data_IF_024070833630
#
_entry.id   IF_024070833630
#
_cell.length_a   1.000
_cell.length_b   1.000
_cell.length_c   1.000
_cell.angle_alpha   90.00
_cell.angle_beta   90.00
_cell.angle_gamma   90.00
#
_symmetry.space_group_name_H-M   'P 1'
#
loop_
_entity.id
_entity.type
_entity.pdbx_description
1 polymer ?
#
# COMPACT_ATOMS: atom_id res chain seq x y z
N UNK A 1 16.61 -4.71 -20.30
CA UNK A 1 16.04 -5.70 -20.44
C UNK A 1 14.24 -5.84 -19.90
N UNK A 2 13.62 -6.62 -20.10
CA UNK A 2 12.24 -6.52 -19.80
C UNK A 2 11.82 -6.02 -18.27
N UNK A 3 12.83 -6.42 -16.88
CA UNK A 3 12.84 -6.01 -15.48
C UNK A 3 12.95 -4.28 -15.75
N UNK A 4 14.26 -4.02 -16.39
CA UNK A 4 13.84 -2.35 -16.22
C UNK A 4 13.39 -1.75 -17.11
N UNK A 5 12.72 -2.33 -17.68
CA UNK A 5 11.54 -1.67 -18.77
C UNK A 5 10.28 -1.47 -17.53
N UNK A 6 9.95 -2.36 -16.75
CA UNK A 6 9.14 -2.60 -15.88
C UNK A 6 9.47 -1.34 -14.62
N UNK A 7 10.36 -1.85 -14.20
CA UNK A 7 10.99 -0.91 -13.20
C UNK A 7 10.56 0.81 -13.49
N UNK A 8 11.36 1.31 -15.16
CA UNK A 8 10.96 2.53 -15.27
C UNK A 8 9.63 2.81 -15.18
N UNK A 9 8.64 2.09 -15.50
CA UNK A 9 7.34 2.04 -15.76
C UNK A 9 6.62 2.09 -14.54
N UNK A 10 7.01 1.81 -13.92
CA UNK A 10 6.51 1.83 -12.19
C UNK A 10 6.66 3.00 -11.36
N UNK A 11 8.35 3.30 -11.26
CA UNK A 11 8.74 4.76 -11.07
C UNK A 11 8.18 5.96 -11.94
N UNK A 12 7.95 6.16 -13.29
CA UNK A 12 7.21 7.02 -14.12
C UNK A 12 5.83 7.00 -12.85
N UNK A 13 4.63 6.11 -12.95
CA UNK A 13 3.61 5.70 -12.73
C UNK A 13 3.44 6.07 -10.95
N UNK A 14 4.44 6.11 -10.38
CA UNK A 14 4.25 6.29 -9.00
C UNK A 14 4.53 7.90 -9.11
N UNK A 15 5.43 8.17 -10.36
CA UNK A 15 5.38 9.75 -9.69
C UNK A 15 4.19 10.36 -10.72
N UNK A 16 3.63 9.82 -11.70
CA UNK A 16 1.95 10.68 -11.65
C UNK A 16 1.09 10.49 -11.15
N UNK A 17 1.05 9.15 -10.00
CA UNK A 17 -0.06 9.24 -8.39
C UNK A 17 0.49 10.04 -7.76
N UNK A 18 1.39 10.38 -7.24
CA UNK A 18 1.84 11.80 -6.43
C UNK A 18 1.43 13.09 -7.03
N UNK A 19 1.36 13.22 -7.98
CA UNK A 19 0.90 14.61 -9.17
C UNK A 19 -0.23 14.83 -8.85
N UNK A 20 -1.35 13.49 -9.11
CA UNK A 20 -2.57 13.34 -9.52
C UNK A 20 -3.40 13.56 -7.82
N UNK A 21 -2.42 12.81 -6.66
CA UNK A 21 -2.65 12.81 -5.68
C UNK A 21 -3.08 14.43 -4.74
N UNK A 22 -1.71 14.94 -5.37
CA UNK A 22 -1.78 16.63 -4.90
C UNK A 22 -2.59 17.34 -5.22
N UNK A 23 -3.12 17.05 -6.29
CA UNK A 23 -4.75 17.72 -6.97
C UNK A 23 -6.53 17.05 -6.09
N UNK A 24 -5.85 16.26 -5.30
CA UNK A 24 -7.23 15.59 -5.26
C UNK A 24 -7.60 16.31 -3.40
N UNK A 25 -6.82 17.58 -3.15
CA UNK A 25 -6.67 18.04 -2.01
C UNK A 25 -6.87 16.59 -0.99
N UNK A 26 -6.52 15.63 -0.90
CA UNK A 26 -6.62 14.52 -0.09
C UNK A 26 -6.40 15.00 1.53
N UNK A 27 -5.97 16.07 1.59
CA UNK A 27 -5.67 16.65 3.05
C UNK A 27 -6.44 16.61 4.03
N UNK A 28 -8.04 16.98 3.85
CA UNK A 28 -8.53 17.07 4.07
C UNK A 28 -9.44 15.28 4.69
N UNK A 29 -9.09 14.75 4.50
CA UNK A 29 -9.13 12.90 4.42
C UNK A 29 -9.23 12.46 5.61
N UNK A 30 -9.08 11.63 6.63
CA UNK A 30 -8.84 10.74 7.55
C UNK A 30 -7.84 9.80 6.84
N UNK A 31 -6.41 9.59 7.78
CA UNK A 31 -5.37 9.20 6.84
C UNK A 31 -5.93 6.97 5.92
N UNK A 32 -6.66 6.40 6.60
CA UNK A 32 -7.18 5.43 5.96
C UNK A 32 -7.59 5.62 4.60
N UNK A 33 -8.78 6.82 4.62
CA UNK A 33 -9.67 7.51 2.96
C UNK A 33 -8.29 7.75 2.14
N UNK A 34 -7.59 8.69 2.76
CA UNK A 34 -6.16 8.85 1.83
C UNK A 34 -5.51 7.94 1.35
N UNK A 35 -5.23 7.07 2.00
CA UNK A 35 -4.23 5.77 1.58
C UNK A 35 -5.23 4.86 0.67
N UNK A 36 -6.76 4.85 0.94
CA UNK A 36 -7.69 4.20 -0.28
C UNK A 36 -7.67 5.09 -1.63
N UNK A 37 -7.83 6.17 -1.52
CA UNK A 37 -8.04 7.33 -2.38
C UNK A 37 -6.36 7.18 -3.29
N UNK A 38 -5.54 7.14 -3.22
CA UNK A 38 -4.18 7.04 -3.83
C UNK A 38 -4.10 5.76 -4.18
N UNK A 39 -4.06 5.10 -3.38
CA UNK A 39 -4.64 3.37 -4.20
C UNK A 39 -5.60 2.87 -5.46
N UNK A 40 -6.37 3.62 -5.26
CA UNK A 40 -7.38 3.75 -6.21
C UNK A 40 -7.04 4.63 -7.28
N UNK A 41 -6.37 5.55 -7.25
CA UNK A 41 -5.81 6.40 -8.31
C UNK A 41 -4.34 5.57 -8.99
N UNK A 42 -3.66 5.20 -8.36
CA UNK A 42 -3.00 4.46 -8.74
C UNK A 42 -3.59 3.24 -10.24
N UNK A 43 -4.69 2.64 -9.52
CA UNK A 43 -5.38 1.39 -10.17
C UNK A 43 -5.59 1.90 -11.44
N UNK A 44 -6.48 2.65 -11.18
CA UNK A 44 -7.17 3.60 -12.09
C UNK A 44 -6.54 4.42 -13.48
N UNK A 45 -5.26 4.77 -13.09
CA UNK A 45 -4.06 5.33 -14.07
C UNK A 45 -3.52 4.49 -15.19
N UNK A 46 -3.92 2.93 -14.14
CA UNK A 46 -3.35 1.74 -14.96
C UNK A 46 -4.55 1.37 -15.76
N UNK A 47 -5.48 1.00 -15.94
CA UNK A 47 -7.17 0.91 -16.40
C UNK A 47 -6.72 0.37 -17.46
N UNK A 48 -6.01 1.45 -18.58
CA UNK A 48 -5.97 1.18 -20.22
C UNK A 48 -4.53 -0.33 -20.02
N UNK A 49 -3.87 -0.17 -18.94
CA UNK A 49 -2.84 -1.17 -19.66
C UNK A 49 -2.94 -2.31 -18.39
N UNK A 50 -3.91 -3.04 -18.16
CA UNK A 50 -4.48 -3.79 -17.01
C UNK A 50 -3.56 -5.48 -17.54
N UNK A 51 -3.60 -5.40 -18.38
CA UNK A 51 -3.19 -6.95 -19.40
C UNK A 51 -1.65 -6.85 -19.54
N UNK A 52 -1.13 -5.35 -19.79
CA UNK A 52 0.51 -5.21 -19.65
C UNK A 52 0.59 -5.41 -18.35
N UNK A 53 0.53 -4.95 -17.19
CA UNK A 53 0.52 -5.66 -15.68
C UNK A 53 0.06 -6.55 -15.37
N UNK A 54 -0.43 -7.42 -15.86
CA UNK A 54 -0.72 -8.91 -15.55
C UNK A 54 0.63 -9.72 -16.26
N UNK A 55 1.42 -9.55 -17.04
CA UNK A 55 2.42 -9.57 -17.98
C UNK A 55 3.66 -9.57 -16.91
N UNK A 56 4.13 -7.93 -16.89
CA UNK A 56 4.72 -7.57 -15.61
C UNK A 56 4.98 -8.43 -14.57
N UNK A 57 3.52 -8.64 -13.63
CA UNK A 57 4.05 -8.95 -12.61
C UNK A 57 4.31 -10.99 -12.68
N UNK A 58 4.25 -11.57 -13.90
CA UNK A 58 4.51 -13.04 -14.45
C UNK A 58 6.29 -13.06 -14.74
N UNK A 59 6.92 -11.90 -14.97
CA UNK A 59 8.14 -11.46 -15.14
C UNK A 59 8.37 -11.42 -14.09
N UNK A 60 8.08 -10.43 -13.00
CA UNK A 60 8.99 -10.16 -11.98
C UNK A 60 8.71 -11.55 -10.45
N UNK A 61 8.13 -12.09 -10.91
CA UNK A 61 7.59 -13.15 -10.04
C UNK A 61 8.76 -14.64 -10.55
N UNK A 62 9.63 -14.23 -11.55
CA UNK A 62 10.46 -15.42 -11.89
C UNK A 62 11.52 -15.23 -10.61
N UNK A 63 12.57 -15.85 -9.73
CA UNK A 63 13.35 -15.70 -9.08
C UNK A 63 14.93 -14.91 -9.34
N UNK A 64 15.13 -14.81 -10.85
CA UNK A 64 16.07 -13.93 -10.74
C UNK A 64 15.56 -12.31 -10.93
N UNK A 65 14.54 -11.95 -11.00
CA UNK A 65 13.42 -10.57 -10.76
C UNK A 65 12.67 -10.39 -9.72
N UNK A 66 12.83 -11.38 -8.82
CA UNK A 66 11.81 -11.23 -7.51
C UNK A 66 12.53 -9.99 -6.51
N UNK A 67 13.64 -9.53 -6.77
CA UNK A 67 14.50 -8.04 -6.32
C UNK A 67 13.87 -7.32 -6.65
N UNK A 68 13.57 -7.21 -7.95
CA UNK A 68 13.31 -5.65 -8.83
C UNK A 68 11.54 -5.77 -8.52
N UNK A 69 10.94 -6.65 -8.21
CA UNK A 69 9.53 -6.33 -8.03
C UNK A 69 9.27 -6.18 -6.59
N UNK A 70 9.98 -6.69 -5.90
CA UNK A 70 10.02 -5.96 -4.45
C UNK A 70 10.39 -4.58 -4.22
N UNK A 71 11.38 -4.45 -4.76
CA UNK A 71 12.19 -3.11 -5.07
C UNK A 71 10.90 -1.99 -5.58
N UNK A 72 10.41 -2.21 -7.17
CA UNK A 72 9.20 -1.33 -7.47
C UNK A 72 7.66 -1.36 -6.58
N UNK A 73 7.55 -2.61 -5.76
CA UNK A 73 6.98 -2.90 -4.57
C UNK A 73 7.03 -1.88 -3.56
N UNK A 74 7.94 -1.52 -2.70
CA UNK A 74 8.55 -1.08 -1.37
C UNK A 74 8.55 0.55 -2.36
N UNK A 75 9.02 1.39 -3.44
CA UNK A 75 8.96 2.43 -3.93
C UNK A 75 7.58 2.96 -3.79
N UNK A 76 6.56 2.11 -4.49
CA UNK A 76 5.48 2.20 -4.83
C UNK A 76 4.43 2.26 -3.86
N UNK A 77 4.76 1.66 -2.37
CA UNK A 77 4.57 2.36 -1.03
C UNK A 77 4.91 3.43 -0.29
N UNK A 78 6.07 3.57 -0.63
CA UNK A 78 6.66 4.94 -0.43
C UNK A 78 6.18 6.09 -1.17
N UNK A 79 5.97 5.98 -2.13
CA UNK A 79 5.36 7.18 -2.69
C UNK A 79 3.84 6.99 -2.22
N UNK A 80 2.95 5.84 -2.05
CA UNK A 80 1.88 6.11 -1.64
C UNK A 80 1.81 7.12 -0.11
N UNK A 81 3.10 6.41 0.59
CA UNK A 81 2.93 7.39 1.69
C UNK A 81 3.02 8.68 2.18
N UNK A 82 3.81 9.08 0.86
CA UNK A 82 4.42 9.91 0.56
C UNK A 82 3.12 11.33 0.43
N UNK A 83 2.35 11.04 -0.86
CA UNK A 83 1.40 11.06 -1.20
C UNK A 83 0.33 11.48 -0.20
N UNK A 84 0.48 10.60 1.04
CA UNK A 84 -0.98 10.75 1.62
C UNK A 84 -0.36 11.84 3.11
N UNK A 85 0.78 12.10 2.97
CA UNK A 85 1.18 13.04 3.87
C UNK A 85 1.77 12.98 5.54
N UNK A 86 1.75 11.35 5.23
CA UNK A 86 2.01 10.56 6.83
C UNK A 86 4.08 10.92 6.92
N UNK A 87 4.24 11.74 7.93
CA UNK A 87 5.23 11.86 8.77
C UNK A 87 5.97 11.67 9.92
N UNK A 88 5.26 10.31 9.96
CA UNK A 88 5.54 9.56 11.17
C UNK A 88 6.84 8.54 11.38
N UNK A 89 7.93 8.36 11.65
CA UNK A 89 9.55 8.77 11.64
C UNK A 89 9.53 7.19 12.75
N UNK A 90 8.87 6.68 13.61
CA UNK A 90 9.19 5.96 14.77
C UNK A 90 8.69 4.37 13.88
N UNK A 91 8.61 3.47 14.83
CA UNK A 91 8.64 1.98 14.49
C UNK A 91 7.41 1.29 13.90
N UNK A 92 6.16 2.40 13.91
CA UNK A 92 5.23 2.66 13.32
C UNK A 92 5.72 2.41 11.69
N UNK A 93 6.53 3.05 10.95
CA UNK A 93 7.09 3.29 9.74
C UNK A 93 7.17 1.77 9.07
N UNK A 94 8.38 1.06 9.32
CA UNK A 94 8.42 -0.25 8.61
C UNK A 94 6.95 -1.24 9.04
N UNK A 95 6.60 -1.32 10.00
CA UNK A 95 5.01 -1.58 10.32
C UNK A 95 3.97 -1.08 8.82
N UNK A 96 4.04 0.33 8.75
CA UNK A 96 2.92 0.56 8.12
C UNK A 96 3.24 0.23 6.83
N UNK A 97 4.57 -0.02 6.39
CA UNK A 97 5.11 -0.08 4.88
C UNK A 97 4.98 -1.50 4.69
N UNK A 98 5.26 -2.44 5.41
CA UNK A 98 5.00 -3.78 5.05
C UNK A 98 3.83 -4.25 5.22
N UNK A 99 2.86 -3.63 5.81
CA UNK A 99 1.28 -3.65 6.03
C UNK A 99 0.83 -3.26 4.72
N UNK A 100 1.24 -1.92 3.72
CA UNK A 100 0.60 -1.53 3.07
C UNK A 100 1.53 -2.23 1.69
N UNK A 101 1.98 -2.85 1.94
CA UNK A 101 2.76 -3.72 0.98
C UNK A 101 2.35 -4.90 0.48
N UNK A 102 1.88 -5.11 1.64
CA UNK A 102 0.83 -6.87 1.67
C UNK A 102 -0.84 -6.55 0.70
N UNK A 103 -1.10 -5.44 1.60
CA UNK A 103 -2.31 -5.11 0.86
C UNK A 103 -2.45 -4.33 -0.53
N UNK A 104 -1.53 -3.65 -0.96
CA UNK A 104 -1.39 -3.01 -2.27
C UNK A 104 -1.03 -4.24 -3.53
N UNK A 105 0.05 -4.98 -3.01
CA UNK A 105 0.32 -6.20 -3.80
C UNK A 105 -0.97 -7.19 -3.94
N UNK A 106 -1.78 -7.47 -3.00
CA UNK A 106 -3.10 -8.42 -2.97
C UNK A 106 -4.24 -7.80 -3.57
N UNK A 107 -4.54 -6.29 -3.98
CA UNK A 107 -5.20 -5.76 -4.48
C UNK A 107 -4.64 -5.71 -5.89
N UNK A 108 -3.49 -5.46 -6.39
CA UNK A 108 -2.94 -5.70 -7.58
C UNK A 108 -3.57 -6.96 -8.33
N UNK A 109 -3.21 -7.90 -7.70
CA UNK A 109 -2.83 -9.42 -7.83
C UNK A 109 -4.75 -9.63 -8.10
N UNK A 110 -5.62 -8.90 -7.42
CA UNK A 110 -7.22 -8.96 -7.61
C UNK A 110 -7.65 -8.46 -8.56
N UNK A 111 -6.93 -7.00 -8.62
CA UNK A 111 -7.87 -5.90 -9.71
C UNK A 111 -7.28 -6.53 -11.68
N UNK A 112 -5.93 -7.16 -11.57
CA UNK A 112 -5.80 -7.21 -12.86
C UNK A 112 -6.83 -8.41 -13.38
N UNK A 113 -7.26 -9.32 -12.55
CA UNK A 113 -8.55 -10.15 -12.90
C UNK A 113 -9.58 -9.66 -12.66
N UNK A 114 -10.00 -8.23 -12.32
CA UNK A 114 -11.19 -7.74 -11.84
C UNK A 114 -11.85 -7.57 -13.70
N UNK A 115 -12.91 -7.78 -14.10
CA UNK A 115 -13.65 -7.11 -15.34
C UNK A 115 -15.04 -6.70 -14.54
N UNK A 116 -15.32 -6.18 -13.51
CA UNK A 116 -16.38 -4.94 -12.83
C UNK A 116 -16.12 -3.89 -13.29
N UNK A 117 -17.06 -2.95 -13.34
CA UNK A 117 -17.58 -2.09 -13.83
C UNK A 117 -16.44 -0.68 -13.04
N UNK A 118 -15.89 -0.01 -13.95
CA UNK A 118 -14.68 1.06 -12.86
C UNK A 118 -14.16 0.05 -12.11
N UNK A 119 -13.94 -1.28 -11.68
CA UNK A 119 -12.95 -1.90 -11.10
C UNK A 119 -14.12 -1.75 -9.52
N UNK A 120 -15.43 -1.87 -9.31
CA UNK A 120 -16.06 -1.46 -8.74
C UNK A 120 -15.34 -2.97 -6.98
N UNK A 121 -15.68 -4.17 -7.79
CA UNK A 121 -14.64 -5.21 -6.97
C UNK A 121 -13.45 -5.22 -6.28
N UNK A 122 -12.90 -4.63 -7.27
CA UNK A 122 -11.44 -4.05 -6.18
C UNK A 122 -11.25 -3.16 -5.49
N UNK A 123 -12.35 -2.09 -6.02
CA UNK A 123 -11.98 -1.21 -4.53
C UNK A 123 -12.94 -1.71 -3.04
N UNK A 124 -14.08 -2.40 -3.25
CA UNK A 124 -14.70 -3.32 -2.35
C UNK A 124 -13.60 -4.26 -1.48
N UNK A 125 -12.73 -4.75 -2.49
CA UNK A 125 -11.60 -5.59 -1.77
C UNK A 125 -10.94 -4.78 -0.77
N UNK A 126 -10.19 -4.32 -1.57
CA UNK A 126 -9.24 -2.88 -1.25
C UNK A 126 -9.60 -2.65 0.11
N UNK A 127 -11.05 -2.02 0.35
CA UNK A 127 -11.71 -1.47 1.44
C UNK A 127 -11.83 -2.95 2.70
N UNK A 128 -11.95 -3.83 2.82
CA UNK A 128 -11.58 -4.95 3.35
C UNK A 128 -11.18 -5.48 3.87
N UNK A 129 -9.66 -5.39 3.09
CA UNK A 129 -7.82 -5.30 3.60
C UNK A 129 -7.74 -4.09 4.73
N UNK A 130 -8.15 -3.00 3.73
CA UNK A 130 -7.55 -1.65 4.88
C UNK A 130 -8.75 -2.04 6.12
N UNK A 131 -10.01 -2.24 6.19
CA UNK A 131 -10.53 -2.26 7.29
C UNK A 131 -10.05 -3.61 8.09
N UNK A 132 -9.67 -4.60 7.37
CA UNK A 132 -8.37 -5.85 8.36
C UNK A 132 -7.28 -5.05 8.92
N UNK A 133 -6.65 -4.53 8.26
CA UNK A 133 -5.56 -3.56 8.96
C UNK A 133 -5.82 -2.65 10.08
N UNK A 134 -7.09 -2.08 9.91
CA UNK A 134 -7.40 -1.06 11.43
C UNK A 134 -7.73 -1.91 12.41
N UNK A 135 -8.65 -3.07 12.25
CA UNK A 135 -8.90 -4.24 13.09
C UNK A 135 -7.58 -4.35 14.05
N UNK A 136 -6.57 -5.10 13.35
CA UNK A 136 -5.08 -5.28 13.78
C UNK A 136 -4.43 -4.43 15.03
N UNK A 137 -4.74 -3.33 14.03
CA UNK A 137 -3.83 -2.62 14.62
C UNK A 137 -4.63 -1.80 16.46
N UNK A 138 -5.56 -1.40 16.10
CA UNK A 138 -6.99 -2.07 17.68
C UNK A 138 -6.93 -2.93 18.68
N UNK A 139 -6.24 -4.10 17.79
CA UNK A 139 -6.43 -5.07 18.79
C UNK A 139 -4.80 -4.77 19.43
N UNK A 140 -3.67 -4.63 18.61
CA UNK A 140 -2.63 -4.60 19.10
C UNK A 140 -2.42 -3.61 20.40
N UNK A 141 -3.17 -2.39 20.07
CA UNK A 141 -3.23 -1.39 20.95
C UNK A 141 -3.70 -1.88 22.72
N UNK A 142 -5.16 -2.40 22.46
CA UNK A 142 -5.43 -3.17 23.45
C UNK A 142 -5.05 -3.96 24.21
N UNK A 143 -4.18 -5.18 23.67
CA UNK A 143 -3.31 -5.34 24.43
C UNK A 143 -2.15 -5.24 25.32
N UNK A 144 -1.48 -4.09 24.59
CA UNK A 144 -0.53 -3.10 25.05
C UNK A 144 -1.05 -2.20 26.07
N UNK A 145 -2.31 -1.93 26.17
CA UNK A 145 -2.93 -0.81 27.41
C UNK A 145 -3.27 -2.18 28.96
N UNK A 146 -3.86 -3.70 28.18
CA UNK A 146 -3.98 -4.45 28.95
C UNK A 146 -2.80 -4.93 29.89
N UNK A 147 -1.67 -5.28 29.14
CA UNK A 147 -0.13 -5.57 29.54
C UNK A 147 0.50 -4.37 30.52
N UNK A 148 0.16 -2.91 30.00
CA UNK A 148 0.61 -1.84 30.90
C UNK A 148 -0.13 -1.64 32.19
N UNK A 149 -1.56 -2.50 32.52
CA UNK A 149 -2.17 -2.68 33.52
C UNK A 149 -1.47 -3.19 34.38
N UNK A 150 -0.83 -4.31 33.77
CA UNK A 150 -0.27 -5.73 34.72
C UNK A 150 1.25 -5.18 34.78
N UNK A 151 1.79 -4.42 34.62
CA UNK A 151 3.26 -3.96 34.94
C UNK A 151 3.52 -3.78 36.28
N UNK A 152 4.18 -4.50 36.83
CA UNK A 152 4.81 -4.61 38.40
C UNK A 152 5.32 -3.39 38.80
N UNK A 153 5.00 -2.84 40.05
CA UNK A 153 5.40 -1.86 40.27
C UNK A 153 7.15 -1.48 40.37
N UNK A 154 8.00 -2.85 40.05
CA UNK A 154 9.43 -2.83 40.07
C UNK A 154 10.25 -2.56 38.73
N UNK A 155 9.31 -2.00 37.48
CA UNK A 155 9.26 -1.78 36.44
C UNK A 155 10.08 -0.27 35.81
N UNK A 156 9.38 0.92 37.01
CA UNK A 156 9.63 2.37 36.42
C UNK A 156 10.60 3.12 37.03
N UNK A 157 11.86 2.13 37.08
CA UNK A 157 13.05 3.54 36.81
C UNK A 157 14.40 2.12 36.05
N UNK A 158 14.45 2.68 35.03
CA UNK A 158 15.42 2.48 34.38
C UNK A 158 15.62 3.41 32.64
#
# INVERSE_FOLDING_TARGET
>A
GAPDMIEAYCDLADRRMEEAAARLEVSAMRVPARVRAVVALRLRQNRAHKEAVRRALGVLALPGNARVGAACTARTVDAIWHAVGDRATDFSWYTKRATLAGVYSATVLFWVRDASEEDAATLAFLDRRLAGVGRIGRARRRFEDVAARFRPAAWRRA
#
